data_IF_076982192854
#
_entry.id   IF_076982192854
#
_cell.length_a   1.000
_cell.length_b   1.000
_cell.length_c   1.000
_cell.angle_alpha   90.00
_cell.angle_beta   90.00
_cell.angle_gamma   90.00
#
_symmetry.space_group_name_H-M   'P 1'
#
loop_
_entity.id
_entity.type
_entity.pdbx_description
1 polymer ?
#
# COMPACT_ATOMS: atom_id res chain seq x y z
N UNK A 1 12.10 30.90 -21.64
CA UNK A 1 11.66 30.38 -20.40
C UNK A 1 12.29 28.77 -20.48
N UNK A 2 13.26 28.27 -19.43
CA UNK A 2 13.12 27.37 -19.62
C UNK A 2 12.39 26.56 -17.97
N UNK A 3 12.08 25.47 -18.31
CA UNK A 3 11.73 24.38 -17.02
C UNK A 3 10.71 25.04 -16.08
N UNK A 4 9.47 25.75 -16.61
CA UNK A 4 8.53 26.39 -16.15
C UNK A 4 8.88 27.74 -15.20
N UNK A 5 9.81 28.40 -15.51
CA UNK A 5 10.60 29.29 -14.37
C UNK A 5 11.50 28.51 -13.12
N UNK A 6 11.49 27.36 -13.47
CA UNK A 6 12.58 27.10 -12.67
C UNK A 6 13.83 27.68 -12.34
N UNK A 7 14.12 27.56 -13.35
CA UNK A 7 15.52 27.83 -14.09
C UNK A 7 15.77 29.28 -14.77
N UNK A 8 16.39 29.72 -14.24
CA UNK A 8 16.73 31.41 -14.70
C UNK A 8 18.06 31.15 -15.73
N UNK A 9 18.02 31.51 -17.21
CA UNK A 9 19.23 31.65 -17.64
C UNK A 9 19.54 32.95 -18.03
N UNK A 10 21.20 33.24 -17.60
CA UNK A 10 21.72 34.81 -18.21
C UNK A 10 22.18 35.00 -19.12
N UNK A 11 22.39 36.40 -19.69
CA UNK A 11 22.88 36.36 -21.12
C UNK A 11 24.20 35.85 -21.34
N UNK A 12 25.03 35.44 -20.40
CA UNK A 12 26.16 34.70 -20.39
C UNK A 12 25.83 32.89 -20.54
N UNK A 13 24.70 32.33 -20.85
CA UNK A 13 24.50 31.22 -21.04
C UNK A 13 24.63 30.59 -19.67
N UNK A 14 24.83 31.21 -18.62
CA UNK A 14 24.93 30.49 -17.17
C UNK A 14 23.64 30.40 -16.76
N UNK A 15 22.85 28.68 -16.46
CA UNK A 15 22.27 28.65 -15.65
C UNK A 15 21.95 28.85 -13.97
N UNK A 16 20.85 29.18 -13.51
CA UNK A 16 20.68 29.05 -11.78
C UNK A 16 19.48 28.57 -11.48
N UNK A 17 19.30 28.25 -10.02
CA UNK A 17 18.06 28.00 -9.38
C UNK A 17 17.79 29.52 -8.54
N UNK A 18 16.87 29.92 -8.25
CA UNK A 18 16.37 30.72 -7.39
C UNK A 18 16.63 30.05 -5.54
N UNK A 19 17.49 31.00 -4.55
CA UNK A 19 17.62 29.95 -3.38
C UNK A 19 15.55 29.52 -2.67
N UNK A 20 15.14 30.36 -2.63
CA UNK A 20 13.79 29.72 -2.00
C UNK A 20 13.16 28.31 -3.04
N UNK A 21 13.42 28.22 -4.32
CA UNK A 21 13.29 27.43 -5.36
C UNK A 21 14.08 25.93 -4.94
N UNK A 22 15.01 26.19 -4.59
CA UNK A 22 16.13 25.62 -4.24
C UNK A 22 15.22 24.35 -3.08
N UNK A 23 14.94 25.59 -2.00
CA UNK A 23 14.98 24.60 -0.31
C UNK A 23 13.56 23.96 -0.82
N UNK A 24 12.54 24.49 -1.72
CA UNK A 24 11.55 23.80 -2.21
C UNK A 24 11.89 22.24 -3.04
N UNK A 25 12.47 22.25 -3.59
CA UNK A 25 13.36 21.18 -4.55
C UNK A 25 14.01 19.80 -4.03
N UNK A 26 15.33 20.18 -3.27
CA UNK A 26 16.07 19.39 -2.39
C UNK A 26 15.16 18.69 -0.87
N UNK A 27 14.34 19.02 -0.91
CA UNK A 27 13.87 18.43 0.48
C UNK A 27 12.92 17.41 0.39
N UNK A 28 12.23 16.56 1.46
CA UNK A 28 11.50 15.22 0.96
C UNK A 28 10.48 15.90 1.28
N UNK A 29 9.88 16.87 1.78
CA UNK A 29 8.57 17.32 2.18
C UNK A 29 7.32 16.07 1.17
N UNK A 30 5.84 15.89 1.52
CA UNK A 30 4.92 15.42 0.96
C UNK A 30 4.53 15.86 -0.35
N UNK A 31 4.89 17.28 -0.56
CA UNK A 31 4.65 17.90 -1.73
C UNK A 31 5.63 17.27 -2.94
N UNK A 32 7.07 17.69 -2.80
CA UNK A 32 8.19 16.85 -3.44
C UNK A 32 7.98 15.09 -4.09
N UNK A 33 7.20 14.53 -2.91
CA UNK A 33 6.91 12.79 -3.15
C UNK A 33 6.32 13.14 -3.92
N UNK A 34 5.58 13.11 -4.00
CA UNK A 34 4.07 13.43 -4.79
C UNK A 34 4.72 14.19 -6.49
N UNK A 35 5.10 14.86 -6.52
CA UNK A 35 5.39 15.71 -7.84
C UNK A 35 6.18 14.56 -8.44
N UNK A 36 6.78 14.22 -7.86
CA UNK A 36 8.32 13.10 -8.57
C UNK A 36 7.58 11.62 -8.45
N UNK A 37 6.09 11.41 -8.02
CA UNK A 37 5.37 10.54 -8.48
C UNK A 37 4.74 10.51 -10.06
N UNK A 38 4.50 11.82 -10.60
CA UNK A 38 3.88 11.80 -11.54
C UNK A 38 4.13 11.32 -12.51
N UNK A 39 5.47 10.85 -13.08
CA UNK A 39 5.77 10.19 -14.34
C UNK A 39 5.03 8.69 -13.70
N UNK A 40 4.98 8.39 -12.39
CA UNK A 40 4.53 6.72 -12.28
C UNK A 40 3.47 6.81 -12.91
N UNK A 41 2.71 7.99 -12.09
CA UNK A 41 0.84 7.98 -11.98
C UNK A 41 0.31 7.97 -13.74
N UNK A 42 1.29 8.91 -14.59
CA UNK A 42 0.67 9.16 -15.69
C UNK A 42 1.23 7.97 -16.77
N UNK A 43 2.01 7.22 -16.27
CA UNK A 43 2.46 5.70 -17.06
C UNK A 43 1.59 4.80 -17.83
N UNK A 44 0.41 4.55 -17.14
CA UNK A 44 -0.72 3.80 -17.95
C UNK A 44 -1.77 5.15 -18.82
N UNK A 45 -1.25 5.81 -18.83
CA UNK A 45 -2.43 7.35 -19.66
C UNK A 45 -2.56 6.90 -21.13
N UNK A 46 -1.46 6.24 -21.79
CA UNK A 46 -2.26 5.62 -23.14
C UNK A 46 -3.46 4.68 -23.13
N UNK A 47 -3.19 3.73 -22.24
CA UNK A 47 -3.83 3.04 -22.17
C UNK A 47 -5.07 3.20 -21.66
N UNK A 48 -5.20 4.10 -20.93
CA UNK A 48 -6.39 4.62 -19.88
C UNK A 48 -7.16 5.70 -20.82
N UNK A 49 -6.83 6.01 -21.99
CA UNK A 49 -7.13 6.73 -23.04
C UNK A 49 -8.11 5.94 -23.60
N UNK A 50 -7.41 4.47 -24.47
CA UNK A 50 -7.87 3.73 -24.89
C UNK A 50 -9.74 3.00 -24.23
N UNK A 51 -9.54 3.44 -22.70
CA UNK A 51 -10.64 2.71 -22.06
C UNK A 51 -12.25 4.01 -22.65
N UNK A 52 -11.53 4.94 -22.82
CA UNK A 52 -12.61 5.85 -22.88
C UNK A 52 -13.43 5.93 -24.43
N UNK A 53 -12.86 4.99 -25.45
CA UNK A 53 -13.73 4.68 -26.37
C UNK A 53 -14.64 4.11 -26.12
N UNK A 54 -15.64 3.88 -27.36
CA UNK A 54 -16.77 3.73 -27.60
C UNK A 54 -16.86 1.89 -27.56
N UNK A 55 -15.85 1.46 -27.30
CA UNK A 55 -15.27 -0.24 -27.86
C UNK A 55 -14.34 -0.52 -26.78
N UNK A 56 -13.65 0.46 -25.84
CA UNK A 56 -12.67 0.41 -25.22
C UNK A 56 -12.77 -0.96 -23.83
N UNK A 57 -11.76 -1.01 -23.86
CA UNK A 57 -11.73 -2.03 -22.06
C UNK A 57 -12.80 -1.25 -21.04
N UNK A 58 -13.35 -2.16 -20.15
CA UNK A 58 -14.06 -1.05 -18.65
C UNK A 58 -13.35 -0.46 -17.63
N UNK A 59 -11.82 -1.08 -17.87
CA UNK A 59 -10.70 -0.50 -16.92
C UNK A 59 -9.20 -1.25 -17.71
N UNK A 60 -8.16 -0.99 -16.79
CA UNK A 60 -6.80 -1.18 -16.52
C UNK A 60 -6.98 -2.52 -15.54
N UNK A 61 -5.93 -3.38 -16.21
CA UNK A 61 -5.68 -4.60 -14.96
C UNK A 61 -4.84 -4.06 -14.04
N UNK A 62 -5.05 -4.69 -13.04
CA UNK A 62 -4.06 -4.60 -11.43
C UNK A 62 -2.70 -4.41 -11.87
N UNK A 63 -2.32 -5.05 -12.61
CA UNK A 63 -0.78 -5.37 -13.27
C UNK A 63 -0.46 -4.16 -13.96
N UNK A 64 -1.23 -3.42 -14.30
CA UNK A 64 -0.44 -2.72 -15.26
C UNK A 64 0.06 -1.58 -14.23
N UNK A 65 0.06 -1.27 -13.46
CA UNK A 65 -0.46 0.26 -11.63
C UNK A 65 0.78 -0.75 -11.22
N UNK A 66 1.86 -1.47 -11.48
CA UNK A 66 3.31 -1.98 -10.65
C UNK A 66 3.90 -0.86 -9.91
N UNK A 67 4.16 -0.03 -11.22
CA UNK A 67 4.85 1.04 -10.57
C UNK A 67 4.89 2.01 -9.48
N UNK A 68 3.06 2.21 -9.70
CA UNK A 68 2.13 2.90 -8.96
C UNK A 68 2.05 2.13 -7.34
N UNK A 69 1.63 1.03 -7.65
CA UNK A 69 1.60 0.17 -6.54
C UNK A 69 3.16 0.32 -5.47
N UNK A 70 3.98 0.14 -6.49
CA UNK A 70 5.29 0.14 -5.22
C UNK A 70 5.71 1.68 -5.11
N UNK A 71 5.35 2.47 -5.16
CA UNK A 71 5.53 3.83 -4.77
C UNK A 71 4.45 4.16 -3.43
N UNK A 72 2.98 3.64 -3.60
CA UNK A 72 2.31 3.83 -2.76
C UNK A 72 2.43 2.88 -1.41
N UNK A 73 3.15 1.89 -1.79
CA UNK A 73 3.24 0.62 -0.66
C UNK A 73 4.31 1.52 -0.01
N UNK A 74 5.42 1.60 -0.78
CA UNK A 74 6.50 2.72 0.05
C UNK A 74 5.95 3.88 1.00
N UNK A 75 5.02 4.46 0.42
CA UNK A 75 4.51 5.78 1.17
C UNK A 75 4.00 5.44 2.15
N UNK A 76 2.54 4.51 2.52
CA UNK A 76 1.96 3.82 3.12
C UNK A 76 3.36 3.19 4.30
N UNK A 77 3.96 2.55 4.07
CA UNK A 77 5.42 1.70 4.92
C UNK A 77 5.51 2.96 5.89
N UNK A 78 5.94 4.04 4.87
CA UNK A 78 6.63 5.57 5.54
C UNK A 78 6.41 6.28 6.56
N UNK A 79 4.57 6.43 6.66
CA UNK A 79 3.54 6.81 7.33
C UNK A 79 2.78 5.88 8.61
N UNK A 80 3.20 4.54 8.12
CA UNK A 80 2.14 3.76 8.84
C UNK A 80 3.07 3.19 10.15
N UNK A 81 4.40 2.60 9.74
CA UNK A 81 5.30 2.42 10.63
C UNK A 81 5.33 2.48 11.93
N UNK A 82 5.05 3.98 12.59
CA UNK A 82 5.37 4.35 13.76
C UNK A 82 4.03 4.47 14.30
N UNK A 83 2.74 4.38 13.28
CA UNK A 83 1.84 4.78 14.03
C UNK A 83 0.56 3.47 13.92
N UNK A 84 0.99 2.31 13.35
CA UNK A 84 -0.33 1.56 13.53
C UNK A 84 -0.52 1.41 14.62
N UNK A 85 0.74 0.39 15.19
CA UNK A 85 0.40 -0.53 16.87
C UNK A 85 0.10 0.79 17.77
N UNK A 86 1.45 1.26 17.86
CA UNK A 86 0.60 2.51 19.34
C UNK A 86 -0.30 3.50 19.22
N UNK A 87 -1.16 3.58 17.92
CA UNK A 87 -1.88 4.76 17.77
C UNK A 87 -3.28 4.16 17.09
N UNK A 88 -2.93 3.65 15.96
CA UNK A 88 -3.84 2.79 15.12
C UNK A 88 -5.11 1.42 15.93
N UNK A 89 -4.25 0.69 16.55
CA UNK A 89 -4.74 -0.45 17.18
C UNK A 89 -5.59 -0.18 18.24
N UNK A 90 -4.84 1.05 19.30
CA UNK A 90 -5.65 1.26 20.23
C UNK A 90 -7.04 2.29 20.28
N UNK A 91 -6.74 2.97 18.67
CA UNK A 91 -7.87 3.81 18.48
C UNK A 91 -9.28 2.63 17.93
N UNK A 92 -9.07 1.56 17.62
CA UNK A 92 -10.37 0.83 16.96
C UNK A 92 -11.16 0.36 18.30
N UNK A 93 -10.62 0.72 19.83
CA UNK A 93 -11.79 0.33 21.00
C UNK A 93 -11.84 -1.03 21.28
N UNK A 94 -12.77 -1.55 22.18
CA UNK A 94 -13.40 -2.83 21.93
C UNK A 94 -12.04 -3.51 23.03
N UNK A 95 -11.01 -2.94 23.52
CA UNK A 95 -9.59 -3.69 24.05
C UNK A 95 -8.98 -4.66 22.83
N UNK A 96 -9.24 -3.74 21.75
CA UNK A 96 -8.47 -4.99 20.51
C UNK A 96 -7.07 -5.44 21.18
N UNK A 97 -6.70 -3.91 21.38
CA UNK A 97 -4.94 -3.84 21.97
C UNK A 97 -4.33 -5.20 23.15
N UNK A 98 -5.24 -4.99 23.95
CA UNK A 98 -5.16 -6.49 25.13
C UNK A 98 -5.52 -7.77 24.37
N UNK A 99 -6.66 -7.70 24.07
CA UNK A 99 -6.94 -9.00 23.14
C UNK A 99 -5.52 -9.45 22.13
N UNK A 100 -5.07 -8.64 21.12
CA UNK A 100 -4.03 -9.39 20.73
C UNK A 100 -3.24 -9.45 21.19
N UNK A 101 -2.63 -8.98 22.48
CA UNK A 101 -1.65 -9.48 23.54
C UNK A 101 -1.54 -10.35 23.95
N UNK A 102 -3.12 -10.60 24.73
CA UNK A 102 -3.57 -12.38 24.86
C UNK A 102 -3.61 -12.96 24.07
N UNK A 103 -3.12 -12.89 22.62
CA UNK A 103 -3.14 -14.03 21.40
C UNK A 103 -4.67 -14.27 21.26
N UNK A 104 -4.36 -15.70 20.78
CA UNK A 104 -5.71 -16.55 20.56
C UNK A 104 -6.77 -16.08 19.54
N UNK A 105 -6.59 -14.55 18.89
CA UNK A 105 -7.32 -14.36 17.82
C UNK A 105 -6.87 -14.78 16.66
N UNK A 106 -7.34 -14.27 15.32
CA UNK A 106 -7.83 -14.87 13.80
C UNK A 106 -7.51 -13.55 13.50
N UNK A 107 -6.82 -13.24 12.61
CA UNK A 107 -6.87 -11.55 11.73
C UNK A 107 -6.58 -11.43 10.46
N UNK A 108 -7.69 -11.40 9.64
CA UNK A 108 -7.95 -11.05 8.41
C UNK A 108 -7.35 -9.38 7.92
N UNK A 109 -6.46 -9.87 7.24
CA UNK A 109 -6.19 -8.34 6.08
C UNK A 109 -6.22 -8.13 4.73
N UNK A 110 -7.19 -7.95 4.21
CA UNK A 110 -7.85 -7.71 3.31
C UNK A 110 -7.22 -6.87 2.31
N UNK A 111 -6.51 -7.12 1.07
CA UNK A 111 -5.74 -6.14 0.57
C UNK A 111 -4.11 -5.96 1.07
N UNK A 112 -3.57 -6.86 1.26
CA UNK A 112 -2.63 -6.79 1.95
C UNK A 112 -1.59 -6.11 1.12
N UNK A 113 -1.35 -6.34 0.21
CA UNK A 113 -0.51 -5.74 -0.59
C UNK A 113 1.02 -6.09 -0.60
N UNK A 114 1.77 -5.72 0.15
CA UNK A 114 2.90 -6.17 -0.05
C UNK A 114 3.37 -7.33 1.40
N UNK A 115 2.48 -7.22 2.24
CA UNK A 115 2.39 -7.39 3.54
C UNK A 115 3.04 -7.16 5.12
N UNK A 116 3.23 -6.05 4.52
CA UNK A 116 4.27 -4.66 5.68
C UNK A 116 3.51 -4.89 6.74
N UNK A 117 1.47 -4.35 6.82
CA UNK A 117 0.75 -4.36 7.50
C UNK A 117 0.81 -5.65 8.67
N UNK A 118 0.55 -6.57 7.81
CA UNK A 118 0.70 -8.10 8.51
C UNK A 118 1.83 -8.46 9.02
N UNK A 119 3.07 -8.27 8.52
CA UNK A 119 4.07 -8.43 9.72
C UNK A 119 4.50 -7.80 10.41
N UNK A 120 4.34 -6.20 10.34
CA UNK A 120 4.70 -5.43 11.33
C UNK A 120 3.59 -5.89 12.88
N UNK A 121 1.85 -6.55 12.53
CA UNK A 121 1.52 -6.85 13.42
C UNK A 121 1.65 -8.66 14.06
N UNK A 122 2.11 -9.23 12.68
CA UNK A 122 2.88 -10.79 13.12
C UNK A 122 4.04 -10.46 14.19
N UNK A 123 4.66 -9.65 13.39
CA UNK A 123 5.94 -9.59 14.45
C UNK A 123 5.68 -9.17 16.05
N UNK A 124 5.05 -8.08 16.34
CA UNK A 124 4.24 -7.61 17.73
C UNK A 124 3.40 -8.50 18.14
N UNK A 125 2.56 -9.18 17.83
CA UNK A 125 1.54 -10.03 18.33
C UNK A 125 1.90 -11.83 18.04
N UNK A 126 3.11 -12.47 18.73
CA UNK A 126 3.48 -13.59 18.19
C UNK A 126 2.44 -15.19 18.55
N UNK A 127 1.61 -14.61 19.26
CA UNK A 127 0.72 -15.66 20.29
C UNK A 127 -0.81 -15.53 18.87
N UNK A 128 -0.83 -14.39 18.01
CA UNK A 128 -1.92 -14.18 17.40
C UNK A 128 -2.03 -14.49 15.91
N UNK A 129 -2.89 -15.03 15.48
CA UNK A 129 -2.77 -15.94 14.09
C UNK A 129 -3.11 -14.75 12.51
N UNK A 130 -2.43 -14.15 12.06
CA UNK A 130 -2.35 -13.40 10.95
C UNK A 130 -2.74 -14.32 9.39
N UNK A 131 -3.85 -13.47 9.11
CA UNK A 131 -4.33 -13.92 7.27
C UNK A 131 -3.79 -12.72 6.25
N UNK A 132 -3.27 -12.14 5.48
CA UNK A 132 -2.98 -11.56 4.81
C UNK A 132 -3.57 -12.17 3.49
N UNK A 133 -4.37 -11.32 2.37
CA UNK A 133 -5.03 -11.69 1.40
C UNK A 133 -4.89 -10.61 0.12
N UNK A 134 -4.18 -11.03 -1.24
CA UNK A 134 -4.53 -9.72 -2.20
C UNK A 134 -4.86 -10.50 -3.34
N UNK A 135 -5.05 -10.04 -4.38
CA UNK A 135 -5.40 -10.21 -5.94
C UNK A 135 -4.06 -9.93 -6.38
N UNK A 136 -3.34 -9.66 -6.35
CA UNK A 136 -1.60 -8.98 -6.76
C UNK A 136 -0.85 -10.03 -6.91
N UNK A 137 -0.32 -10.85 -7.67
CA UNK A 137 1.02 -12.18 -7.68
C UNK A 137 2.20 -11.88 -6.90
N UNK A 138 2.16 -10.14 -7.81
CA UNK A 138 3.57 -9.77 -7.48
C UNK A 138 3.92 -9.33 -5.95
N UNK A 139 2.50 -9.27 -5.42
CA UNK A 139 2.42 -8.37 -4.17
C UNK A 139 2.95 -9.31 -3.62
N UNK A 140 1.79 -10.45 -3.45
CA UNK A 140 2.20 -11.95 -2.56
C UNK A 140 3.41 -12.70 -2.41
N UNK A 141 4.06 -12.39 -3.72
CA UNK A 141 5.64 -12.77 -3.50
C UNK A 141 6.49 -12.17 -2.73
N UNK A 142 6.16 -10.92 -3.12
CA UNK A 142 6.77 -9.84 -1.51
C UNK A 142 6.52 -9.83 -0.32
N UNK A 143 5.12 -10.34 -0.24
CA UNK A 143 4.47 -10.82 1.24
C UNK A 143 5.19 -11.89 1.66
N UNK A 144 5.26 -12.86 1.18
CA UNK A 144 6.20 -14.32 1.10
C UNK A 144 7.50 -13.95 2.03
N UNK A 145 7.95 -13.19 0.84
CA UNK A 145 9.58 -12.60 1.55
C UNK A 145 9.74 -11.70 2.64
N UNK A 146 8.80 -11.27 2.70
CA UNK A 146 8.54 -10.40 4.16
C UNK A 146 8.37 -11.53 5.37
N UNK A 147 7.30 -12.63 5.18
CA UNK A 147 7.37 -13.49 6.47
C UNK A 147 8.38 -13.77 6.45
N UNK A 148 9.55 -13.54 6.47
CA UNK A 148 10.90 -13.49 6.82
C UNK A 148 11.61 -12.82 7.64
N UNK A 149 11.64 -12.19 8.91
CA UNK A 149 12.56 -11.52 9.57
C UNK A 149 13.80 -11.29 10.00
N UNK A 150 15.21 -11.75 10.00
CA UNK A 150 16.61 -12.23 10.17
C UNK A 150 16.85 -13.44 9.83
N UNK A 151 16.00 -13.66 8.99
CA UNK A 151 16.09 -15.32 8.64
C UNK A 151 14.99 -16.43 9.41
N UNK A 152 14.51 -15.78 9.90
CA UNK A 152 13.08 -16.48 11.11
C UNK A 152 11.77 -16.24 10.37
N UNK A 153 11.08 -17.52 9.99
CA UNK A 153 9.99 -17.21 9.86
C UNK A 153 8.98 -16.99 10.62
N UNK A 154 8.07 -16.31 10.40
CA UNK A 154 7.09 -16.01 11.08
C UNK A 154 5.83 -17.46 10.71
N UNK A 155 5.74 -17.89 12.17
CA UNK A 155 5.29 -18.95 12.35
C UNK A 155 3.22 -18.52 12.09
N UNK A 156 2.86 -17.66 12.65
CA UNK A 156 1.47 -16.92 12.59
C UNK A 156 1.37 -16.11 11.91
N UNK A 157 1.72 -16.18 10.75
CA UNK A 157 1.48 -15.30 9.65
C UNK A 157 1.60 -16.19 8.27
N UNK A 158 0.29 -15.97 7.47
CA UNK A 158 -0.02 -16.41 6.31
C UNK A 158 -0.35 -15.84 4.95
N UNK A 159 0.25 -15.45 3.68
CA UNK A 159 -0.41 -14.80 2.65
C UNK A 159 -0.73 -15.64 1.53
N UNK A 160 -2.08 -15.48 1.17
CA UNK A 160 -2.82 -16.06 0.40
C UNK A 160 -3.30 -15.58 -0.81
N UNK A 161 -2.74 -15.35 -2.02
CA UNK A 161 -3.29 -14.76 -3.16
C UNK A 161 -5.22 -15.25 -3.64
N UNK A 162 -5.73 -14.46 -3.35
CA UNK A 162 -6.83 -13.96 -3.82
C UNK A 162 -7.98 -12.54 -4.36
N UNK A 163 -9.19 -13.12 -4.95
CA UNK A 163 -10.01 -12.07 -4.91
C UNK A 163 -10.91 -12.33 -3.46
N UNK A 164 -10.95 -10.66 -2.86
CA UNK A 164 -11.26 -10.47 -1.64
C UNK A 164 -13.09 -10.89 -2.14
N UNK A 165 -13.49 -10.31 -3.24
CA UNK A 165 -14.97 -10.79 -3.54
C UNK A 165 -14.94 -12.61 -3.68
N UNK A 166 -14.03 -13.53 -3.56
CA UNK A 166 -14.43 -14.59 -3.81
C UNK A 166 -13.63 -15.34 -2.86
N UNK A 167 -13.69 -14.70 -1.26
CA UNK A 167 -12.50 -15.91 -0.43
C UNK A 167 -13.41 -17.05 -0.08
N UNK A 168 -12.99 -18.12 0.01
CA UNK A 168 -13.31 -19.47 0.98
C UNK A 168 -14.63 -19.31 1.81
N UNK A 169 -15.50 -20.08 1.03
CA UNK A 169 -16.93 -20.30 2.24
C UNK A 169 -16.26 -20.55 3.58
N UNK A 170 -15.19 -21.36 3.42
CA UNK A 170 -14.79 -21.97 5.11
C UNK A 170 -14.61 -20.77 6.08
N UNK A 171 -14.20 -19.14 5.20
CA UNK A 171 -13.80 -18.39 6.17
C UNK A 171 -14.58 -17.59 6.83
N UNK A 172 -16.31 -17.74 6.95
CA UNK A 172 -17.10 -17.24 6.88
C UNK A 172 -17.56 -17.44 8.66
N UNK A 173 -17.35 -16.59 9.29
CA UNK A 173 -17.23 -16.66 10.69
C UNK A 173 -15.72 -16.99 11.64
N UNK A 174 -14.81 -16.78 10.60
CA UNK A 174 -13.57 -17.40 11.21
C UNK A 174 -12.52 -16.68 11.31
N UNK A 175 -12.77 -15.30 11.46
CA UNK A 175 -11.64 -14.49 12.20
C UNK A 175 -12.28 -13.48 12.98
N UNK A 176 -11.49 -13.14 14.14
CA UNK A 176 -12.12 -12.13 15.30
C UNK A 176 -12.05 -11.09 15.00
N UNK A 177 -11.06 -10.35 14.14
CA UNK A 177 -10.87 -9.12 13.80
C UNK A 177 -10.41 -9.09 11.92
N UNK A 178 -10.91 -8.31 11.33
CA UNK A 178 -10.86 -7.88 9.83
C UNK A 178 -10.16 -6.42 9.84
N UNK A 179 -9.21 -6.17 9.08
CA UNK A 179 -8.17 -5.04 8.72
C UNK A 179 -8.07 -4.67 7.19
N UNK A 180 -8.58 -3.64 6.99
CA UNK A 180 -8.35 -3.35 5.38
C UNK A 180 -7.91 -1.73 5.23
N UNK A 181 -7.04 -1.83 4.92
CA UNK A 181 -5.69 -0.66 4.67
C UNK A 181 -5.99 -0.21 3.32
N UNK A 182 -6.70 0.86 3.25
CA UNK A 182 -6.79 1.84 1.99
C UNK A 182 -7.81 0.83 0.74
N UNK A 183 -7.64 -0.30 0.75
CA UNK A 183 -8.02 -1.04 -0.14
C UNK A 183 -9.56 -1.24 -1.11
N UNK A 184 -10.31 -0.56 0.43
CA UNK A 184 -11.63 -0.79 -0.14
C UNK A 184 -12.31 -0.37 -0.98
N UNK A 185 -11.93 0.93 -1.21
CA UNK A 185 -12.44 2.02 -2.25
C UNK A 185 -11.95 1.66 -3.44
N UNK A 186 -10.89 0.29 -3.82
CA UNK A 186 -10.64 -0.05 -5.07
C UNK A 186 -10.80 -1.47 -5.77
N UNK A 187 -11.64 -2.19 -4.57
CA UNK A 187 -12.84 -3.43 -5.13
C UNK A 187 -13.58 -2.87 -6.30
N UNK A 188 -13.63 -4.22 -6.82
CA UNK A 188 -14.73 -3.66 -7.89
C UNK A 188 -16.24 -4.37 -7.33
N UNK A 189 -16.05 -4.92 -5.99
CA UNK A 189 -17.57 -5.45 -5.70
C UNK A 189 -17.04 -5.23 -4.01
N UNK A 190 -17.10 -3.93 -3.61
CA UNK A 190 -16.84 -3.84 -1.87
C UNK A 190 -17.73 -4.77 -0.90
N UNK A 191 -18.88 -4.45 -1.76
CA UNK A 191 -20.11 -4.96 -0.82
C UNK A 191 -19.76 -6.74 -0.83
N UNK A 192 -19.01 -7.45 -1.42
CA UNK A 192 -18.61 -8.78 -1.34
C UNK A 192 -17.47 -9.18 -0.59
N UNK A 193 -16.65 -8.11 0.00
CA UNK A 193 -15.39 -8.17 0.40
C UNK A 193 -14.94 -8.05 2.23
N UNK A 194 -16.15 -7.94 2.54
CA UNK A 194 -16.58 -8.33 4.24
C UNK A 194 -17.56 -8.95 5.05
#
# INVERSE_FOLDING_TARGET
>A
MACGEIIEVNEEEKFGIEEDDVKDLINSIFENVMIGSTPTLLEPLDHLIECFKLNGPPGLAYSEFSKFQYFMEKMSQALHEKHVIPDMIPAIGYGIAEKLEAGGLRVLDVGCGNGFHSSLLAEKYPTTQFVGLDIGSDAIQKAKERKTKTGTLFKNLEFVECDAGKMPVNWTGSFDLVLIFYACRDQCRPDLCI
#
